data_IF_080184241919
#
_entry.id   IF_080184241919
#
_cell.length_a   1.000
_cell.length_b   1.000
_cell.length_c   1.000
_cell.angle_alpha   90.00
_cell.angle_beta   90.00
_cell.angle_gamma   90.00
#
_symmetry.space_group_name_H-M   'P 1'
#
loop_
_entity.id
_entity.type
_entity.pdbx_description
1 polymer ?
#
# COMPACT_ATOMS: atom_id res chain seq x y z
N UNK A 1 16.40 -9.25 15.80
CA UNK A 1 16.95 -8.04 15.10
C UNK A 1 16.54 -6.98 15.52
N UNK A 2 17.43 -5.85 15.57
CA UNK A 2 16.73 -4.07 15.31
C UNK A 2 17.68 -3.92 13.81
N UNK A 3 16.56 -3.70 12.77
CA UNK A 3 17.38 -2.89 12.23
C UNK A 3 17.03 -1.39 11.90
N UNK A 4 18.03 -0.11 11.29
CA UNK A 4 17.46 1.18 10.83
C UNK A 4 17.57 1.30 9.87
N UNK A 5 16.05 2.20 9.86
CA UNK A 5 15.48 2.06 8.44
C UNK A 5 16.33 3.95 7.79
N UNK A 6 16.42 4.37 6.58
CA UNK A 6 16.57 5.12 5.49
C UNK A 6 16.18 6.50 6.83
N UNK A 7 15.11 6.82 7.03
CA UNK A 7 14.71 7.83 7.87
C UNK A 7 15.10 8.37 9.15
N UNK A 8 15.94 7.16 9.67
CA UNK A 8 16.50 6.69 11.07
C UNK A 8 15.59 5.93 11.95
N UNK A 9 14.46 6.07 11.73
CA UNK A 9 13.78 4.98 12.78
C UNK A 9 14.34 3.62 12.77
N UNK A 10 14.34 2.90 14.04
CA UNK A 10 15.13 1.46 14.29
C UNK A 10 13.73 0.76 14.60
N UNK A 11 13.51 -0.61 13.87
CA UNK A 11 12.44 -1.69 13.53
C UNK A 11 12.94 -2.97 13.85
N UNK A 12 12.11 -3.12 14.78
CA UNK A 12 12.21 -4.62 15.60
C UNK A 12 11.32 -5.49 14.42
N UNK A 13 12.15 -6.64 13.38
CA UNK A 13 12.34 -7.43 13.08
C UNK A 13 11.48 -8.79 14.03
N UNK A 14 10.10 -9.04 13.43
CA UNK A 14 9.28 -9.93 14.52
C UNK A 14 9.22 -11.39 13.54
N UNK A 15 9.26 -10.83 12.20
CA UNK A 15 8.32 -11.64 10.88
C UNK A 15 9.69 -11.69 9.45
N UNK A 16 10.64 -12.21 9.50
CA UNK A 16 11.35 -12.27 8.40
C UNK A 16 10.47 -12.69 6.82
N UNK A 17 9.47 -12.68 6.87
CA UNK A 17 8.66 -12.76 5.43
C UNK A 17 7.57 -11.72 5.06
N UNK A 18 8.71 -10.93 6.05
CA UNK A 18 7.55 -9.50 6.28
C UNK A 18 8.96 -8.28 5.75
N UNK A 19 9.41 -8.78 4.81
CA UNK A 19 10.90 -7.94 4.07
C UNK A 19 10.60 -6.85 3.35
N UNK A 20 9.21 -7.04 2.53
CA UNK A 20 8.95 -6.28 1.47
C UNK A 20 8.39 -4.65 2.13
N UNK A 21 7.81 -4.40 3.05
CA UNK A 21 7.42 -3.48 3.63
C UNK A 21 8.61 -3.00 4.03
N UNK A 22 10.19 -3.75 4.93
CA UNK A 22 11.17 -2.85 4.90
C UNK A 22 11.62 -2.13 3.54
N UNK A 23 11.70 -2.93 2.50
CA UNK A 23 12.38 -1.92 1.22
C UNK A 23 11.46 -0.41 0.66
N UNK A 24 10.22 -1.00 0.92
CA UNK A 24 8.87 -0.22 0.45
C UNK A 24 9.28 1.48 1.86
N UNK A 25 9.12 1.08 2.52
CA UNK A 25 9.43 2.27 3.47
C UNK A 25 10.48 3.64 3.54
N UNK A 26 11.54 2.14 2.70
CA UNK A 26 12.92 3.62 2.68
C UNK A 26 12.80 4.26 1.44
N UNK A 27 12.10 3.21 0.33
CA UNK A 27 11.86 3.97 -1.24
C UNK A 27 10.43 4.83 -0.92
N UNK A 28 9.39 4.94 -0.21
CA UNK A 28 8.54 6.20 0.25
C UNK A 28 9.42 7.20 0.87
N UNK A 29 10.10 6.79 2.15
CA UNK A 29 10.80 7.76 2.71
C UNK A 29 11.59 8.64 1.76
N UNK A 30 12.65 7.73 1.35
CA UNK A 30 13.40 8.29 0.55
C UNK A 30 12.76 9.52 -0.72
N UNK A 31 11.90 8.98 -1.26
CA UNK A 31 11.01 9.89 -2.51
C UNK A 31 10.22 10.49 -1.64
N UNK A 32 9.59 10.89 -0.59
CA UNK A 32 8.88 12.38 -0.20
C UNK A 32 10.24 13.12 0.64
N UNK A 33 11.38 12.68 1.09
CA UNK A 33 12.37 13.75 1.22
C UNK A 33 13.04 14.03 -0.05
N UNK A 34 13.16 13.89 -0.83
CA UNK A 34 14.12 14.29 -1.82
C UNK A 34 13.36 15.19 -2.98
N UNK A 35 12.01 14.21 -3.32
CA UNK A 35 11.23 15.01 -4.70
C UNK A 35 10.14 16.10 -3.99
N UNK A 36 9.45 15.92 -2.76
CA UNK A 36 8.46 16.67 -2.11
C UNK A 36 7.43 16.31 -2.85
N UNK A 37 6.85 15.31 -3.33
CA UNK A 37 5.66 15.23 -4.06
C UNK A 37 4.43 15.84 -3.51
N UNK A 38 3.69 16.03 -4.44
CA UNK A 38 2.23 16.49 -4.29
C UNK A 38 1.29 15.48 -3.77
N UNK A 39 1.54 14.28 -3.67
CA UNK A 39 0.90 13.04 -3.46
C UNK A 39 1.63 11.78 -3.54
N UNK A 40 2.02 10.10 -3.22
CA UNK A 40 2.82 9.55 -3.46
C UNK A 40 1.75 8.44 -3.76
N UNK A 41 1.88 7.29 -4.53
CA UNK A 41 0.77 5.88 -4.31
C UNK A 41 2.04 5.07 -5.10
N UNK A 42 1.75 4.04 -3.90
CA UNK A 42 3.07 3.02 -4.19
C UNK A 42 1.90 1.55 -4.11
N UNK A 43 2.04 0.52 -4.87
CA UNK A 43 1.64 -1.05 -5.14
C UNK A 43 2.41 -1.85 -5.05
N UNK A 44 2.08 -3.00 -4.28
CA UNK A 44 2.83 -4.07 -3.84
C UNK A 44 1.76 -5.33 -3.64
N UNK A 45 2.57 -5.93 -4.03
CA UNK A 45 1.86 -7.39 -3.78
C UNK A 45 2.48 -7.70 -2.19
N UNK A 46 1.76 -6.90 -1.37
CA UNK A 46 2.47 -7.01 0.04
C UNK A 46 2.14 -7.65 0.97
N UNK A 47 0.79 -8.61 1.26
CA UNK A 47 0.16 -8.92 2.28
C UNK A 47 -1.17 -10.33 2.05
N UNK A 48 -0.95 -11.62 2.39
CA UNK A 48 -1.97 -12.46 2.33
C UNK A 48 -2.75 -12.04 2.53
N UNK A 49 -2.83 -11.12 3.95
CA UNK A 49 -3.94 -11.14 4.25
C UNK A 49 -5.06 -10.42 3.61
N UNK A 50 -4.75 -9.45 2.75
CA UNK A 50 -5.51 -9.03 1.98
C UNK A 50 -6.43 -9.59 0.87
N UNK A 51 -5.85 -11.61 0.21
CA UNK A 51 -6.38 -11.94 -0.41
C UNK A 51 -7.72 -12.94 0.50
N UNK A 52 -7.27 -12.88 2.03
CA UNK A 52 -7.77 -13.58 2.90
C UNK A 52 -9.36 -12.27 2.75
N UNK A 53 -9.04 -11.26 2.72
CA UNK A 53 -10.09 -10.13 2.77
C UNK A 53 -11.05 -9.93 1.59
N UNK A 54 -10.09 -9.77 0.60
CA UNK A 54 -10.86 -9.17 -0.58
C UNK A 54 -11.05 -10.48 -2.18
N UNK A 55 -10.32 -11.73 -1.62
CA UNK A 55 -10.05 -12.70 -2.74
C UNK A 55 -9.33 -11.77 -3.99
N UNK A 56 -9.67 -12.17 -5.16
CA UNK A 56 -8.84 -11.76 -6.09
C UNK A 56 -9.54 -10.68 -7.23
N UNK A 57 -10.44 -10.37 -6.30
CA UNK A 57 -11.52 -9.85 -7.09
C UNK A 57 -11.74 -7.98 -7.02
N UNK A 58 -10.67 -7.64 -6.14
CA UNK A 58 -10.16 -6.21 -5.58
C UNK A 58 -9.03 -5.69 -4.83
N UNK A 59 -8.62 -4.78 -5.30
CA UNK A 59 -7.36 -4.66 -4.37
C UNK A 59 -8.01 -3.94 -3.20
N UNK A 60 -6.70 -4.06 -2.33
CA UNK A 60 -6.92 -3.02 -0.85
C UNK A 60 -6.06 -1.81 -1.06
N UNK A 61 -7.12 -0.50 -0.69
CA UNK A 61 -6.77 0.73 -0.89
C UNK A 61 -6.57 1.41 0.44
N UNK A 62 -5.64 1.67 0.81
CA UNK A 62 -5.42 2.61 2.20
C UNK A 62 -4.60 3.80 1.72
N UNK A 63 -5.28 4.57 2.53
CA UNK A 63 -4.67 6.14 1.60
C UNK A 63 -5.18 7.24 3.36
N UNK A 64 -4.31 7.80 3.32
CA UNK A 64 -4.22 9.19 4.46
C UNK A 64 -5.22 10.70 4.46
N UNK A 65 -5.57 10.83 2.89
CA UNK A 65 -6.14 11.61 1.92
C UNK A 65 -7.84 11.37 1.28
N UNK A 66 -8.81 12.01 1.62
CA UNK A 66 -10.12 11.28 1.69
C UNK A 66 -10.13 11.73 0.09
N UNK A 67 -9.31 12.87 -0.51
CA UNK A 67 -9.84 12.84 -2.27
C UNK A 67 -9.12 12.39 -2.98
N UNK A 68 -7.52 11.95 -2.46
CA UNK A 68 -6.67 11.19 -3.39
C UNK A 68 -7.96 9.79 -3.38
N UNK A 69 -8.05 9.30 -2.35
CA UNK A 69 -9.03 8.30 -2.11
C UNK A 69 -10.12 8.17 -2.93
N UNK A 70 -10.96 8.92 -2.92
CA UNK A 70 -12.17 8.94 -3.79
C UNK A 70 -11.97 9.06 -5.46
N UNK A 71 -10.79 9.66 -5.80
CA UNK A 71 -10.35 10.06 -7.27
C UNK A 71 -9.68 8.68 -7.72
N UNK A 72 -9.14 8.07 -6.67
CA UNK A 72 -8.40 6.18 -7.31
C UNK A 72 -10.08 5.44 -7.36
N UNK A 73 -10.70 5.63 -6.48
CA UNK A 73 -11.77 5.09 -6.36
C UNK A 73 -12.72 4.69 -8.03
N UNK A 74 -12.90 6.18 -8.16
CA UNK A 74 -13.37 6.92 -9.27
C UNK A 74 -12.69 5.99 -10.70
N UNK A 75 -11.33 6.10 -10.26
CA UNK A 75 -10.55 5.89 -11.47
C UNK A 75 -10.97 3.98 -11.52
N UNK A 76 -10.57 3.66 -10.54
CA UNK A 76 -10.91 2.26 -10.37
C UNK A 76 -11.92 1.67 -11.11
N UNK A 77 -13.46 2.36 -10.84
CA UNK A 77 -14.57 2.17 -11.10
C UNK A 77 -14.68 2.07 -13.07
N UNK A 78 -13.86 3.13 -13.32
CA UNK A 78 -13.88 3.55 -14.66
C UNK A 78 -12.90 2.30 -15.70
N UNK A 79 -12.03 1.98 -14.99
CA UNK A 79 -11.12 1.11 -15.52
C UNK A 79 -11.77 -0.58 -15.23
N UNK A 80 -12.23 -0.79 -14.90
CA UNK A 80 -12.31 -2.36 -13.99
C UNK A 80 -11.85 -3.06 -13.02
N UNK A 81 -10.77 -2.00 -12.77
CA UNK A 81 -9.34 -1.86 -11.70
C UNK A 81 -9.78 -1.79 -10.31
N UNK A 82 -11.02 -2.82 -10.21
CA UNK A 82 -11.64 -2.01 -8.60
C UNK A 82 -10.76 -2.13 -7.44
N UNK A 83 -10.75 -1.30 -6.65
CA UNK A 83 -10.15 -0.61 -5.35
C UNK A 83 -11.54 -0.68 -4.13
N UNK A 84 -10.87 -1.31 -3.04
CA UNK A 84 -11.85 -1.65 -1.69
C UNK A 84 -11.32 -0.60 -0.40
N UNK A 85 -11.75 0.32 -0.13
CA UNK A 85 -11.08 1.29 0.66
C UNK A 85 -10.94 0.41 2.20
N UNK A 86 -9.84 0.38 2.90
CA UNK A 86 -9.56 -0.54 3.81
C UNK A 86 -9.12 0.46 5.16
N UNK A 87 -9.42 0.38 6.43
CA UNK A 87 -8.86 1.29 6.97
C UNK A 87 -7.76 1.63 7.38
N UNK A 88 -7.74 2.92 8.31
CA UNK A 88 -6.00 3.11 9.00
C UNK A 88 -6.66 4.23 9.79
N UNK A 89 -5.78 3.32 11.08
CA UNK A 89 -6.56 4.52 12.82
C UNK A 89 -5.22 4.17 13.48
N UNK A 90 -5.43 4.95 14.59
CA UNK A 90 -4.40 5.11 15.61
C UNK A 90 -4.34 3.39 16.45
N UNK A 91 -5.57 2.97 16.63
CA UNK A 91 -5.42 1.97 17.34
C UNK A 91 -4.82 0.96 16.56
N UNK A 92 -4.53 0.59 14.75
CA UNK A 92 -4.08 -0.27 14.33
C UNK A 92 -2.48 0.28 14.27
N UNK A 93 -2.55 1.83 14.17
CA UNK A 93 -0.97 1.93 14.34
C UNK A 93 -0.27 1.37 15.77
N UNK A 94 -0.85 1.77 16.98
CA UNK A 94 -0.32 1.14 18.40
C UNK A 94 -0.12 -0.87 18.21
N UNK A 95 -0.38 -1.04 17.55
CA UNK A 95 -0.22 -2.54 17.08
C UNK A 95 1.24 -3.26 16.74
N UNK A 96 1.66 -2.46 16.01
CA UNK A 96 3.02 -2.44 15.74
C UNK A 96 4.56 -1.61 16.08
N UNK A 97 3.83 -1.09 18.08
CA UNK A 97 4.96 -0.29 18.63
C UNK A 97 5.56 -1.65 19.46
N UNK A 98 6.87 -1.43 19.54
CA UNK A 98 7.75 -1.85 20.22
C UNK A 98 8.43 -1.55 21.30
N UNK A 99 8.63 -2.60 22.08
CA UNK A 99 9.30 -2.10 23.55
C UNK A 99 10.78 -1.85 23.04
N UNK A 100 10.94 -2.17 21.77
CA UNK A 100 13.08 -1.84 22.01
C UNK A 100 13.11 -1.49 20.66
N UNK A 101 12.47 -0.79 19.80
CA UNK A 101 12.78 0.36 18.93
C UNK A 101 11.65 1.04 18.63
N UNK A 102 11.39 1.57 17.60
CA UNK A 102 10.32 2.74 17.22
C UNK A 102 9.30 1.85 16.66
N UNK A 103 9.11 0.91 15.76
CA UNK A 103 8.21 -0.05 15.87
C UNK A 103 8.43 -1.42 15.31
N UNK A 104 7.51 -2.81 15.33
CA UNK A 104 7.61 -3.84 14.70
C UNK A 104 7.50 -3.78 13.68
N UNK A 105 8.21 -4.57 12.65
CA UNK A 105 7.92 -5.16 11.15
C UNK A 105 6.70 -5.55 10.71
N UNK A 106 5.63 -6.07 11.84
CA UNK A 106 4.30 -6.83 11.32
C UNK A 106 3.48 -6.70 13.15
N UNK A 107 2.09 -6.20 13.00
CA UNK A 107 1.27 -6.75 13.97
C UNK A 107 0.38 -7.68 14.65
N UNK A 108 1.19 -8.75 13.69
CA UNK A 108 0.58 -9.69 14.26
C UNK A 108 -0.54 -10.53 12.71
N UNK A 109 -1.04 -11.38 13.60
CA UNK A 109 -1.89 -12.43 12.26
C UNK A 109 -3.19 -11.14 12.51
N UNK A 110 -3.76 -10.49 12.97
CA UNK A 110 -5.15 -10.19 12.92
C UNK A 110 -4.45 -8.57 11.98
N UNK A 111 -5.37 -8.25 11.48
CA UNK A 111 -5.44 -7.01 10.70
C UNK A 111 -4.31 -6.81 9.61
N UNK A 112 -3.81 -8.00 9.32
CA UNK A 112 -2.26 -8.00 9.02
C UNK A 112 -2.50 -7.29 7.68
N UNK A 113 -2.95 -6.81 6.85
CA UNK A 113 -2.91 -5.89 5.56
C UNK A 113 -3.40 -4.70 6.25
N UNK A 114 -3.77 -3.73 7.05
CA UNK A 114 -3.73 -2.89 7.15
C UNK A 114 -2.83 -2.39 8.97
N UNK A 115 -2.45 -3.14 8.86
CA UNK A 115 -0.93 -3.09 10.60
C UNK A 115 0.27 -2.91 9.39
N UNK A 116 0.36 -3.70 7.80
CA UNK A 116 1.23 -2.94 7.03
C UNK A 116 1.33 -2.08 6.40
N UNK A 117 -0.05 -1.15 6.01
CA UNK A 117 0.18 0.04 5.77
C UNK A 117 0.29 0.50 6.53
N UNK A 118 -0.25 0.55 8.01
CA UNK A 118 0.20 1.33 9.41
C UNK A 118 1.95 1.70 9.19
N UNK A 119 2.14 0.47 9.08
CA UNK A 119 3.60 0.54 9.31
C UNK A 119 4.60 1.48 7.78
N UNK A 120 3.88 1.44 6.71
CA UNK A 120 4.63 2.20 5.55
C UNK A 120 3.76 4.00 5.94
N UNK A 121 2.66 4.11 6.30
CA UNK A 121 2.50 5.29 7.07
C UNK A 121 3.47 6.27 7.58
N UNK A 122 3.93 5.85 8.57
CA UNK A 122 4.74 6.04 9.61
C UNK A 122 6.46 6.82 8.49
N UNK A 123 6.16 6.39 7.52
CA UNK A 123 7.50 7.07 6.57
C UNK A 123 6.84 7.67 5.64
N UNK A 124 5.58 8.46 5.61
CA UNK A 124 5.14 9.15 4.02
C UNK A 124 5.03 10.45 4.95
N UNK A 125 4.98 11.09 6.46
CA UNK A 125 4.78 12.16 7.19
C UNK A 125 3.07 12.25 6.84
N UNK A 126 3.38 13.98 6.73
CA UNK A 126 1.65 14.40 6.12
C UNK A 126 1.57 14.39 4.34
N UNK A 127 2.18 14.00 3.75
CA UNK A 127 2.02 13.89 2.23
C UNK A 127 0.69 13.34 1.84
N UNK A 128 0.15 13.45 1.47
CA UNK A 128 -0.88 12.88 0.72
C UNK A 128 -0.54 11.00 -0.24
N UNK A 129 -0.94 10.43 0.58
CA UNK A 129 -0.17 8.79 -0.04
C UNK A 129 -1.74 8.08 0.22
N UNK A 130 -1.40 7.02 -0.97
CA UNK A 130 -1.84 5.63 -1.34
C UNK A 130 -1.39 4.66 -1.57
N UNK A 131 -1.59 3.57 -0.92
CA UNK A 131 -0.64 2.28 -1.10
C UNK A 131 -1.85 1.37 -1.39
N UNK A 132 -1.88 0.61 -2.76
CA UNK A 132 -2.52 -0.80 -3.37
C UNK A 132 -2.27 -1.72 -2.66
N UNK A 133 -2.60 -2.20 -1.79
CA UNK A 133 -2.19 -3.90 -1.82
C UNK A 133 -2.85 -4.76 -3.03
N UNK A 134 -1.80 -5.38 -3.91
CA UNK A 134 -2.44 -5.84 -5.23
C UNK A 134 -1.91 -7.01 -5.25
N UNK A 135 -1.91 -7.79 -4.12
CA UNK A 135 -1.55 -9.20 -3.72
C UNK A 135 -2.80 -10.03 -4.63
N UNK A 136 -4.08 -9.97 -4.25
CA UNK A 136 -4.56 -10.85 -5.30
C UNK A 136 -4.98 -10.36 -6.26
N UNK A 137 -4.62 -9.06 -7.07
CA UNK A 137 -5.30 -8.95 -8.41
C UNK A 137 -4.11 -8.74 -9.83
N UNK A 138 -2.68 -8.82 -8.70
CA UNK A 138 -1.85 -9.00 -9.55
C UNK A 138 -1.03 -9.59 -10.88
N UNK A 139 -1.62 -10.89 -9.95
CA UNK A 139 -0.87 -12.55 -11.15
C UNK A 139 -2.44 -13.41 -10.60
N UNK A 140 -2.59 -14.63 -11.53
CA UNK A 140 -3.20 -15.26 -11.92
C UNK A 140 -4.81 -14.84 -11.89
N UNK A 141 -4.60 -13.96 -12.56
CA UNK A 141 -6.34 -13.71 -12.99
C UNK A 141 -6.76 -14.33 -13.39
N UNK A 142 -7.88 -14.40 -13.67
CA UNK A 142 -8.89 -14.93 -14.99
C UNK A 142 -8.31 -13.93 -16.65
N UNK A 143 -8.16 -15.23 -17.39
CA UNK A 143 -7.82 -14.00 -18.76
C UNK A 143 -9.13 -13.63 -19.21
N UNK A 144 -9.11 -12.54 -19.69
CA UNK A 144 -10.12 -12.00 -20.81
C UNK A 144 -9.19 -11.23 -21.79
N UNK A 145 -10.00 -10.51 -22.62
CA UNK A 145 -9.30 -9.48 -23.90
C UNK A 145 -8.10 -8.54 -23.54
N UNK A 146 -8.18 -8.07 -21.68
CA UNK A 146 -7.35 -7.32 -21.56
C UNK A 146 -6.29 -8.31 -21.09
N UNK A 147 -6.48 -9.14 -20.04
CA UNK A 147 -5.59 -9.68 -19.27
C UNK A 147 -5.36 -11.03 -19.99
N UNK A 148 -4.03 -11.32 -21.13
CA UNK A 148 -4.28 -11.73 -21.73
C UNK A 148 -2.83 -13.10 -21.08
N UNK A 149 -1.98 -12.57 -19.55
CA UNK A 149 -1.45 -13.36 -19.41
C UNK A 149 -0.87 -13.54 -17.94
N UNK A 150 -0.33 -14.11 -17.13
CA UNK A 150 -0.64 -14.59 -15.79
C UNK A 150 -0.66 -13.43 -15.01
N UNK A 151 1.02 -12.57 -15.33
CA UNK A 151 0.41 -10.68 -14.80
C UNK A 151 -0.17 -9.79 -15.42
N UNK A 152 -1.16 -9.21 -14.57
CA UNK A 152 -2.62 -8.75 -15.09
C UNK A 152 -2.20 -7.41 -15.46
N UNK A 153 -1.14 -6.33 -14.27
CA UNK A 153 -0.67 -5.56 -15.06
C UNK A 153 -1.51 -4.84 -14.76
N UNK A 154 -2.33 -4.84 -13.29
CA UNK A 154 -3.02 -4.08 -12.47
C UNK A 154 -2.81 -2.99 -11.93
N UNK A 155 -3.29 -1.72 -12.00
CA UNK A 155 -3.15 -0.25 -11.36
C UNK A 155 -2.71 0.03 -12.68
N UNK A 156 -2.41 -0.30 -13.79
CA UNK A 156 -1.48 0.81 -15.35
C UNK A 156 -3.22 1.39 -15.74
N UNK A 157 -3.59 1.14 -15.51
CA UNK A 157 -4.83 1.76 -16.57
C UNK A 157 -5.53 2.55 -15.72
N UNK A 158 -5.73 2.53 -14.14
CA UNK A 158 -6.09 2.95 -13.07
C UNK A 158 -5.70 4.41 -12.52
N UNK A 159 -4.19 4.16 -12.99
CA UNK A 159 -3.25 4.97 -12.51
C UNK A 159 -3.35 6.15 -13.56
N UNK A 160 -3.06 5.40 -15.22
CA UNK A 160 -3.49 6.82 -16.41
C UNK A 160 -4.67 7.32 -16.47
N UNK A 161 -5.60 6.44 -15.90
CA UNK A 161 -7.59 7.18 -15.66
C UNK A 161 -7.21 8.22 -14.61
N UNK A 162 -6.59 7.82 -13.41
CA UNK A 162 -6.21 8.80 -12.51
C UNK A 162 -5.45 10.24 -12.83
N UNK A 163 -4.62 10.28 -13.56
CA UNK A 163 -3.51 11.37 -13.88
C UNK A 163 -4.32 11.88 -15.13
N UNK A 164 -4.64 11.11 -16.06
CA UNK A 164 -5.75 12.30 -17.42
C UNK A 164 -6.94 12.84 -16.54
N UNK A 165 -7.62 12.49 -15.92
CA UNK A 165 -8.78 13.18 -15.31
C UNK A 165 -8.68 14.19 -14.44
N UNK A 166 -7.51 13.34 -13.46
CA UNK A 166 -7.34 14.82 -12.35
C UNK A 166 -6.15 15.81 -12.49
N UNK A 167 -5.13 15.19 -13.18
CA UNK A 167 -3.68 16.07 -13.26
C UNK A 167 -2.97 16.63 -14.36
N UNK A 168 -3.70 16.38 -15.31
CA UNK A 168 -3.59 16.78 -16.88
C UNK A 168 -4.63 17.75 -16.97
N UNK A 169 -3.71 18.76 -17.78
CA UNK A 169 -5.10 20.09 -18.20
C UNK A 169 -5.08 20.11 -19.44
#
# INVERSE_FOLDING_TARGET
>A
DIVTSMSGQTIEIINTDAEGRLVLCDALWYTNDRFKPQFMINLATLTGAILVALGNLQAGLFCNDDKLAGELTTAGLTTDERLWRMPLGKDYDKMIDSKFADMKNTGGRHAGSITAAQFLKRFVGETPWAHLDIAGTAMGSVQDEINQSWGSGFGVRLLDELVRTNYES
#
